data_IF_447710267173
#
_entry.id   IF_447710267173
#
_cell.length_a   1.000
_cell.length_b   1.000
_cell.length_c   1.000
_cell.angle_alpha   90.00
_cell.angle_beta   90.00
_cell.angle_gamma   90.00
#
_symmetry.space_group_name_H-M   'P 1'
#
loop_
_entity.id
_entity.type
_entity.pdbx_description
1 polymer ?
#
# COMPACT_ATOMS: atom_id res chain seq x y z
N UNK A 1 0.27 47.49 -7.00
CA UNK A 1 0.76 46.78 -8.18
C UNK A 1 0.82 45.51 -7.65
N UNK A 2 -0.26 44.87 -8.43
CA UNK A 2 -1.25 43.92 -8.28
C UNK A 2 -0.79 42.82 -8.82
N UNK A 3 -0.28 41.36 -8.05
CA UNK A 3 0.37 40.36 -8.34
C UNK A 3 -1.44 39.34 -8.87
N UNK A 4 -2.12 39.45 -9.19
CA UNK A 4 -3.13 38.81 -10.35
C UNK A 4 -2.04 37.52 -11.05
N UNK A 5 -2.17 36.79 -10.61
CA UNK A 5 -2.00 35.26 -11.23
C UNK A 5 -3.03 35.15 -12.18
N UNK A 6 -2.57 34.88 -13.66
CA UNK A 6 -3.86 35.06 -14.45
C UNK A 6 -3.68 33.59 -14.35
N UNK A 7 -4.77 32.45 -14.42
CA UNK A 7 -5.02 31.09 -15.04
C UNK A 7 -4.20 31.05 -15.92
N UNK A 8 -4.25 31.68 -16.80
CA UNK A 8 -3.81 31.13 -17.96
C UNK A 8 -2.12 31.15 -18.25
N UNK A 9 -1.37 32.19 -17.19
CA UNK A 9 0.05 31.28 -16.89
C UNK A 9 0.38 30.20 -16.35
N UNK A 10 -0.31 29.66 -15.47
CA UNK A 10 -0.28 27.75 -14.91
C UNK A 10 -0.65 27.38 -16.24
N UNK A 11 -0.94 27.83 -17.33
CA UNK A 11 -1.30 26.75 -18.38
C UNK A 11 -0.07 26.43 -18.98
N UNK A 12 0.25 27.78 -19.42
CA UNK A 12 1.86 28.00 -19.95
C UNK A 12 3.55 27.06 -19.34
N UNK A 13 2.99 26.09 -18.62
CA UNK A 13 4.03 25.07 -18.80
C UNK A 13 3.80 24.06 -20.02
N UNK A 14 4.56 24.92 -20.69
CA UNK A 14 3.97 24.69 -21.99
C UNK A 14 3.61 22.77 -22.65
N UNK A 15 2.67 23.03 -23.42
CA UNK A 15 2.71 21.91 -24.14
C UNK A 15 2.99 21.14 -24.77
N UNK A 16 3.96 21.91 -25.14
CA UNK A 16 5.50 21.57 -25.68
C UNK A 16 6.56 20.97 -24.67
N UNK A 17 6.37 21.57 -23.79
CA UNK A 17 7.58 21.47 -22.96
C UNK A 17 7.13 19.61 -22.35
N UNK A 18 5.86 19.51 -21.92
CA UNK A 18 4.80 17.87 -21.21
C UNK A 18 5.23 17.13 -22.56
N UNK A 19 5.04 17.60 -24.24
CA UNK A 19 5.75 16.94 -25.05
C UNK A 19 6.63 16.32 -25.57
N UNK A 20 7.54 17.43 -25.35
CA UNK A 20 8.96 16.95 -25.54
C UNK A 20 9.39 16.03 -24.29
N UNK A 21 9.43 16.67 -23.41
CA UNK A 21 9.39 15.70 -21.77
C UNK A 21 8.99 14.17 -22.13
N UNK A 22 7.68 13.66 -22.71
CA UNK A 22 7.50 12.76 -22.45
C UNK A 22 7.72 11.63 -23.75
N UNK A 23 8.46 12.85 -24.87
CA UNK A 23 9.04 11.96 -26.35
C UNK A 23 10.63 11.61 -26.05
N UNK A 24 10.55 12.89 -24.97
CA UNK A 24 12.55 12.09 -24.23
C UNK A 24 12.24 11.05 -23.67
N UNK A 25 11.68 11.24 -22.40
CA UNK A 25 11.41 9.80 -21.50
C UNK A 25 11.11 8.26 -22.35
N UNK A 26 9.54 8.51 -23.61
CA UNK A 26 9.59 8.00 -24.34
C UNK A 26 10.44 7.32 -24.92
N UNK A 27 11.58 8.03 -25.68
CA UNK A 27 12.82 7.32 -26.23
C UNK A 27 13.94 6.85 -25.23
N UNK A 28 14.11 6.96 -24.07
CA UNK A 28 14.68 6.11 -22.56
C UNK A 28 13.91 5.40 -22.71
N UNK A 29 13.03 4.92 -22.27
CA UNK A 29 12.22 4.09 -21.97
C UNK A 29 11.72 3.04 -23.05
N UNK A 30 12.15 3.67 -23.94
CA UNK A 30 11.92 2.51 -25.24
C UNK A 30 13.60 2.30 -25.19
N UNK A 31 14.14 3.00 -25.60
CA UNK A 31 16.05 2.39 -25.34
C UNK A 31 16.48 1.37 -24.59
N UNK A 32 15.77 1.95 -23.70
CA UNK A 32 15.62 1.05 -22.32
C UNK A 32 15.85 -0.68 -22.47
N UNK A 33 16.95 -1.48 -22.85
CA UNK A 33 16.24 -2.72 -22.94
C UNK A 33 16.96 -3.32 -21.98
N UNK A 34 15.76 -4.27 -20.96
CA UNK A 34 16.04 -4.91 -19.36
C UNK A 34 16.79 -6.44 -20.25
N UNK A 35 18.33 -6.19 -19.27
CA UNK A 35 18.68 -8.09 -19.16
C UNK A 35 17.99 -8.08 -18.19
N UNK A 36 17.27 -9.26 -18.67
CA UNK A 36 15.95 -9.88 -17.79
C UNK A 36 17.19 -11.14 -16.76
N UNK A 37 16.90 -10.89 -15.44
CA UNK A 37 17.43 -11.58 -14.53
C UNK A 37 16.46 -12.90 -14.77
N UNK A 38 16.70 -14.12 -14.23
CA UNK A 38 15.68 -15.36 -14.80
C UNK A 38 14.64 -15.09 -13.52
N UNK A 39 15.12 -14.42 -12.49
CA UNK A 39 13.66 -14.35 -11.45
C UNK A 39 13.29 -13.08 -11.52
N UNK A 40 13.07 -11.75 -12.73
CA UNK A 40 12.17 -11.01 -12.88
C UNK A 40 12.56 -9.36 -12.31
N UNK A 41 13.71 -9.76 -11.23
CA UNK A 41 13.69 -8.71 -10.57
C UNK A 41 14.78 -7.48 -10.87
N UNK A 42 14.78 -6.52 -11.44
CA UNK A 42 16.02 -5.56 -11.63
C UNK A 42 16.55 -4.96 -10.65
N UNK A 43 17.44 -5.11 -10.53
CA UNK A 43 18.92 -4.17 -9.49
C UNK A 43 20.27 -3.79 -10.35
N UNK A 44 20.20 -2.62 -10.49
CA UNK A 44 21.61 -2.46 -10.43
C UNK A 44 22.26 -2.27 -9.21
N UNK A 45 23.24 -2.68 -8.75
CA UNK A 45 24.32 -3.01 -7.71
C UNK A 45 24.63 -1.69 -7.87
N UNK A 46 23.81 -0.66 -6.97
CA UNK A 46 24.95 0.41 -6.37
C UNK A 46 25.29 0.19 -4.87
N UNK A 47 25.80 -0.57 -4.45
CA UNK A 47 26.50 -0.77 -3.17
C UNK A 47 26.51 0.19 -1.99
N UNK A 48 26.52 1.24 -2.40
CA UNK A 48 26.56 2.47 -1.20
C UNK A 48 24.77 3.32 -0.92
N UNK A 49 24.39 2.70 -1.85
CA UNK A 49 22.61 2.96 -1.14
C UNK A 49 21.92 1.83 -1.00
N UNK A 50 22.24 -0.02 -0.85
CA UNK A 50 21.45 -0.71 -1.03
C UNK A 50 21.63 -1.18 1.20
N UNK A 51 20.18 -1.20 1.76
CA UNK A 51 20.23 -1.51 3.03
C UNK A 51 20.57 -3.09 2.83
N UNK A 52 21.80 -3.38 3.48
CA UNK A 52 22.15 -4.79 4.02
C UNK A 52 21.13 -5.25 5.57
N UNK A 53 20.54 -5.59 5.36
CA UNK A 53 20.11 -6.16 6.45
C UNK A 53 21.05 -7.40 6.97
N UNK A 54 21.26 -7.57 7.94
CA UNK A 54 22.43 -9.20 8.51
C UNK A 54 20.98 -9.54 9.19
N UNK A 55 20.45 -10.96 8.53
CA UNK A 55 19.59 -11.59 9.10
C UNK A 55 20.42 -12.36 10.93
N UNK A 56 19.23 -12.28 11.64
CA UNK A 56 19.44 -12.91 12.62
C UNK A 56 19.59 -14.31 12.96
N UNK A 57 19.19 -15.18 11.62
CA UNK A 57 19.33 -16.39 10.96
C UNK A 57 21.04 -16.61 10.56
N UNK A 58 21.52 -17.68 10.65
CA UNK A 58 23.00 -17.90 9.80
C UNK A 58 22.92 -17.54 8.46
N UNK A 59 23.35 -16.43 8.03
CA UNK A 59 23.28 -15.50 6.63
C UNK A 59 22.88 -14.77 6.39
N UNK A 60 23.32 -13.82 5.04
CA UNK A 60 23.25 -12.74 4.48
C UNK A 60 21.93 -12.72 3.60
N UNK A 61 20.82 -11.85 3.70
CA UNK A 61 19.52 -12.02 2.97
C UNK A 61 19.45 -10.74 2.33
N UNK A 62 20.18 -10.52 1.50
CA UNK A 62 20.14 -9.02 0.41
C UNK A 62 18.38 -8.81 0.03
N UNK A 63 17.46 -8.09 0.50
CA UNK A 63 16.50 -7.55 0.00
C UNK A 63 16.74 -6.31 -0.76
N UNK A 64 16.01 -6.14 -1.77
CA UNK A 64 15.76 -5.07 -2.51
C UNK A 64 15.85 -4.01 -1.84
N UNK A 65 16.58 -2.83 -1.44
CA UNK A 65 16.12 -1.84 -0.45
C UNK A 65 16.96 -0.68 -1.01
N UNK A 66 17.02 0.54 -1.57
CA UNK A 66 16.81 1.46 -1.86
C UNK A 66 16.94 2.87 -0.39
N UNK A 67 17.99 3.44 -0.19
CA UNK A 67 17.29 4.80 0.37
C UNK A 67 17.80 5.48 -0.43
N UNK A 68 17.13 7.09 -0.64
CA UNK A 68 16.76 7.91 -1.30
C UNK A 68 16.61 9.12 -0.40
N UNK A 69 17.63 10.10 -0.66
CA UNK A 69 17.75 11.43 -0.14
C UNK A 69 17.32 12.33 -0.75
N UNK A 70 16.10 13.46 -0.85
CA UNK A 70 16.24 14.35 -1.71
C UNK A 70 17.22 15.76 -0.19
N UNK A 71 18.35 16.20 -1.08
CA UNK A 71 19.06 16.99 0.44
C UNK A 71 18.62 18.27 0.22
N UNK A 72 17.76 18.69 -0.76
CA UNK A 72 17.17 19.94 -1.01
C UNK A 72 15.67 20.17 -0.45
N UNK A 73 15.07 19.19 -0.52
CA UNK A 73 13.88 18.86 0.35
C UNK A 73 13.85 18.25 1.59
N UNK A 74 14.90 18.21 1.99
CA UNK A 74 15.24 17.78 3.39
C UNK A 74 14.11 16.61 3.46
N UNK A 75 14.21 15.17 2.67
CA UNK A 75 13.56 14.03 2.64
C UNK A 75 14.19 12.72 2.46
N UNK A 76 13.63 12.12 3.29
CA UNK A 76 14.54 10.37 3.14
C UNK A 76 13.47 9.47 2.55
N UNK A 77 13.97 8.32 1.87
CA UNK A 77 12.98 6.92 1.59
C UNK A 77 13.67 6.01 1.59
N UNK A 78 12.60 5.06 1.89
CA UNK A 78 13.24 3.50 2.12
C UNK A 78 12.76 3.11 0.38
N UNK A 79 13.20 2.71 -0.80
CA UNK A 79 12.04 2.21 -1.52
C UNK A 79 12.62 0.89 -1.50
N UNK A 80 11.22 -0.40 -1.29
CA UNK A 80 11.41 -1.57 -1.46
C UNK A 80 10.85 -2.27 -2.31
N UNK A 81 11.24 -3.53 -2.59
CA UNK A 81 10.34 -4.21 -3.39
C UNK A 81 8.81 -5.09 -2.37
N UNK A 82 7.94 -5.41 -2.69
CA UNK A 82 6.87 -6.17 -2.02
C UNK A 82 7.48 -7.44 -1.33
N UNK A 83 7.54 -7.91 0.05
CA UNK A 83 7.99 -8.47 0.77
C UNK A 83 7.31 -10.36 -0.31
N UNK A 84 8.32 -11.14 0.01
CA UNK A 84 8.00 -12.32 -0.53
C UNK A 84 8.12 -12.92 1.02
N UNK A 85 7.50 -14.27 0.90
CA UNK A 85 6.95 -15.38 1.78
C UNK A 85 8.39 -15.44 2.51
N UNK A 86 9.70 -15.92 2.05
CA UNK A 86 10.81 -16.06 2.67
C UNK A 86 11.78 -14.53 3.50
N UNK A 87 11.14 -13.09 2.80
CA UNK A 87 11.32 -12.36 3.21
C UNK A 87 10.56 -11.36 4.12
N UNK A 88 9.52 -11.95 4.40
CA UNK A 88 8.66 -10.97 5.70
C UNK A 88 9.20 -10.53 7.01
N UNK A 89 10.19 -11.16 7.10
CA UNK A 89 10.92 -11.48 8.37
C UNK A 89 11.92 -9.96 7.82
N UNK A 90 12.69 -10.11 7.21
CA UNK A 90 13.89 -9.26 6.69
C UNK A 90 13.37 -8.28 6.56
N UNK A 91 12.11 -8.06 6.13
CA UNK A 91 11.51 -6.58 6.15
C UNK A 91 10.87 -6.09 7.20
N UNK A 92 10.41 -6.62 8.27
CA UNK A 92 10.11 -6.00 9.56
C UNK A 92 11.61 -5.81 10.07
N UNK A 93 12.43 -6.24 10.27
CA UNK A 93 13.79 -6.26 11.20
C UNK A 93 14.39 -4.77 9.91
N UNK A 94 14.42 -4.62 8.40
CA UNK A 94 14.40 -3.19 8.52
C UNK A 94 14.11 -2.48 8.87
N UNK A 95 12.64 -2.19 9.04
CA UNK A 95 11.57 -1.61 9.58
C UNK A 95 12.23 -0.97 10.63
N UNK A 96 12.13 -1.61 11.82
CA UNK A 96 12.71 -2.11 13.16
C UNK A 96 14.11 -1.08 13.20
N UNK A 97 15.17 -0.94 12.30
CA UNK A 97 16.24 -1.23 12.54
C UNK A 97 16.46 0.10 11.78
N UNK A 98 16.10 0.58 11.03
CA UNK A 98 15.80 2.24 10.56
C UNK A 98 14.82 3.25 11.01
N UNK A 99 14.28 2.40 12.27
CA UNK A 99 13.64 3.42 13.16
C UNK A 99 12.34 3.87 11.78
N UNK A 100 11.99 3.32 10.69
CA UNK A 100 11.11 3.76 10.40
C UNK A 100 9.64 3.91 10.98
N UNK A 101 9.15 4.88 11.33
CA UNK A 101 7.46 5.32 11.48
C UNK A 101 6.47 4.26 10.33
N UNK A 102 6.42 4.71 9.41
CA UNK A 102 5.63 4.14 8.64
C UNK A 102 6.06 3.33 7.17
N UNK A 103 4.93 2.52 6.85
CA UNK A 103 5.15 1.76 5.55
C UNK A 103 4.10 2.61 4.44
N UNK A 104 4.61 2.47 3.40
CA UNK A 104 3.06 3.12 2.65
C UNK A 104 3.37 2.01 1.46
N UNK A 105 2.46 1.23 1.51
CA UNK A 105 2.13 -0.03 0.72
C UNK A 105 1.03 0.98 -0.34
N UNK A 106 2.00 0.61 -1.56
CA UNK A 106 1.16 1.11 -3.04
C UNK A 106 0.60 -0.37 -4.04
N UNK A 107 0.24 -1.43 -3.41
CA UNK A 107 -0.31 -2.72 -4.38
C UNK A 107 -1.26 -3.41 -3.77
N UNK A 108 -2.05 -3.89 -4.08
CA UNK A 108 -2.70 -5.13 -3.15
C UNK A 108 -1.62 -6.43 -3.55
N UNK A 109 -2.20 -7.60 -2.83
CA UNK A 109 -1.34 -8.41 -2.27
C UNK A 109 -1.22 -9.60 -4.08
N UNK A 110 -2.65 -9.49 -4.29
CA UNK A 110 -2.77 -10.49 -5.81
C UNK A 110 -3.71 -8.93 -6.87
N UNK A 111 -3.19 -9.03 -7.87
CA UNK A 111 -3.92 -8.44 -9.08
C UNK A 111 -3.58 -8.88 -10.24
N UNK A 112 -4.94 -8.66 -10.61
CA UNK A 112 -5.31 -9.36 -12.38
C UNK A 112 -4.57 -10.76 -12.29
N UNK A 113 -5.15 -11.75 -10.77
CA UNK A 113 -4.41 -13.15 -10.71
C UNK A 113 -3.40 -13.38 -10.41
N UNK A 114 -2.13 -12.38 -10.41
CA UNK A 114 -0.99 -12.74 -9.61
C UNK A 114 -0.62 -11.99 -8.47
N UNK A 115 -0.11 -12.55 -7.74
CA UNK A 115 0.55 -12.47 -6.33
C UNK A 115 1.98 -11.62 -6.49
N UNK A 116 1.70 -10.15 -5.88
CA UNK A 116 2.11 -8.88 -6.11
C UNK A 116 3.19 -8.85 -4.91
N UNK A 117 2.53 -9.38 -3.44
CA UNK A 117 3.12 -9.32 -2.71
C UNK A 117 2.89 -10.00 -1.37
N UNK A 118 3.59 -10.75 -0.92
CA UNK A 118 2.99 -11.56 0.28
C UNK A 118 2.36 -11.03 1.31
N UNK A 119 1.44 -11.86 1.90
CA UNK A 119 1.11 -11.16 3.11
C UNK A 119 1.66 -11.04 4.47
N UNK A 120 2.02 -9.69 4.27
CA UNK A 120 3.11 -10.00 5.33
C UNK A 120 3.30 -9.02 6.84
N UNK A 121 1.82 -8.87 7.11
CA UNK A 121 0.95 -7.92 8.30
C UNK A 121 -0.07 -8.65 8.55
N UNK A 122 -0.60 -8.65 9.66
CA UNK A 122 -1.90 -9.40 10.63
C UNK A 122 -2.99 -8.90 9.87
N UNK A 123 -3.84 -10.13 9.41
CA UNK A 123 -4.91 -9.33 9.27
C UNK A 123 -5.92 -9.21 9.57
N UNK A 124 -7.13 -8.74 10.22
CA UNK A 124 -8.23 -8.54 10.58
C UNK A 124 -9.48 -9.41 10.85
N UNK A 125 -9.45 -10.49 9.97
CA UNK A 125 -10.09 -11.59 9.96
C UNK A 125 -9.23 -12.81 10.26
N UNK A 126 -8.18 -12.50 10.42
CA UNK A 126 -7.35 -13.58 10.78
C UNK A 126 -7.60 -13.64 12.54
N UNK A 127 -8.19 -14.90 12.69
CA UNK A 127 -8.16 -15.39 14.54
C UNK A 127 -6.70 -14.99 15.33
N UNK A 128 -5.56 -15.22 14.57
CA UNK A 128 -4.47 -14.64 15.28
C UNK A 128 -3.84 -12.99 14.59
N UNK A 129 -4.49 -11.97 15.28
CA UNK A 129 -3.70 -10.41 15.07
C UNK A 129 -2.49 -10.65 14.90
N UNK A 130 -1.68 -11.38 14.81
CA UNK A 130 0.01 -11.35 15.31
C UNK A 130 1.11 -12.29 14.09
N UNK A 131 1.57 -11.86 13.29
CA UNK A 131 2.25 -12.05 12.33
C UNK A 131 3.87 -12.91 13.25
N UNK A 132 3.88 -14.43 13.16
CA UNK A 132 4.84 -15.01 14.04
C UNK A 132 5.40 -16.22 13.16
N UNK A 133 7.24 -15.57 13.22
CA UNK A 133 7.32 -17.06 12.25
C UNK A 133 8.13 -17.91 13.18
N UNK A 134 8.21 -19.26 13.01
CA UNK A 134 8.55 -20.32 14.09
C UNK A 134 9.89 -19.95 15.21
N UNK A 135 10.43 -18.99 14.62
CA UNK A 135 11.52 -18.49 15.62
C UNK A 135 11.79 -16.72 15.46
N UNK A 136 11.10 -15.75 15.99
CA UNK A 136 10.83 -14.51 15.25
C UNK A 136 11.52 -13.34 15.74
N UNK A 137 12.11 -12.69 15.29
CA UNK A 137 13.09 -11.81 15.43
C UNK A 137 12.28 -10.49 16.31
N UNK A 138 11.10 -10.68 15.76
CA UNK A 138 9.70 -9.52 15.64
C UNK A 138 8.65 -10.02 15.87
N UNK A 139 7.94 -9.74 17.07
CA UNK A 139 6.34 -9.90 16.88
C UNK A 139 5.68 -8.47 16.54
N UNK A 140 4.98 -8.42 15.73
CA UNK A 140 4.06 -7.48 14.61
C UNK A 140 2.50 -7.63 15.20
N UNK A 141 1.97 -7.05 15.62
CA UNK A 141 0.56 -6.88 16.56
C UNK A 141 -0.09 -5.97 15.59
N UNK A 142 -1.28 -6.18 15.30
CA UNK A 142 -2.42 -5.26 14.65
C UNK A 142 -2.92 -4.23 15.97
N UNK A 143 -2.69 -3.25 16.30
CA UNK A 143 -3.85 -2.39 17.23
C UNK A 143 -5.58 -1.73 16.67
N UNK A 144 -4.89 -0.97 15.62
CA UNK A 144 -6.43 -0.77 14.83
C UNK A 144 -6.34 -0.43 13.31
N UNK A 145 -7.36 -0.64 12.70
CA UNK A 145 -7.37 -0.25 11.45
C UNK A 145 -8.35 0.59 10.99
N UNK A 146 -8.03 1.67 10.39
CA UNK A 146 -8.89 2.90 9.94
C UNK A 146 -9.02 2.71 8.41
N UNK A 147 -10.82 2.44 8.26
CA UNK A 147 -10.61 2.53 6.53
C UNK A 147 -11.58 3.75 6.07
N UNK A 148 -10.87 4.39 5.21
CA UNK A 148 -11.32 5.37 3.97
C UNK A 148 -11.59 4.79 2.87
N UNK A 149 -12.15 5.64 1.77
CA UNK A 149 -12.86 5.18 0.66
C UNK A 149 -11.94 5.01 -0.67
N UNK A 150 -10.38 5.13 -0.23
CA UNK A 150 -9.44 4.82 -1.06
C UNK A 150 -8.55 3.95 -0.54
N UNK A 151 -7.99 4.36 0.58
CA UNK A 151 -6.71 3.77 1.33
C UNK A 151 -7.38 3.54 2.90
N UNK A 152 -6.76 2.33 3.45
CA UNK A 152 -6.74 2.02 5.11
C UNK A 152 -5.54 2.65 5.82
N UNK A 153 -5.30 2.72 7.15
CA UNK A 153 -4.32 2.96 7.83
C UNK A 153 -4.50 1.90 9.12
N UNK A 154 -3.58 1.16 8.97
CA UNK A 154 -3.21 0.05 10.11
C UNK A 154 -1.93 0.14 11.04
N UNK A 155 -2.29 0.85 12.57
CA UNK A 155 -1.30 0.68 13.55
C UNK A 155 -0.80 -0.69 13.83
N UNK A 156 0.21 -1.01 13.74
CA UNK A 156 1.34 -1.88 13.92
C UNK A 156 1.78 -2.06 15.39
N UNK A 157 2.34 -3.03 16.42
CA UNK A 157 3.11 -2.83 17.93
C UNK A 157 3.96 -3.67 17.10
N UNK A 158 5.27 -3.58 17.27
CA UNK A 158 6.48 -4.15 16.46
C UNK A 158 6.92 -4.70 18.51
N UNK A 159 7.08 -5.74 18.58
CA UNK A 159 7.63 -6.14 19.91
C UNK A 159 9.07 -6.81 19.64
N UNK A 160 9.92 -6.47 19.76
CA UNK A 160 11.77 -7.43 19.86
C UNK A 160 11.71 -8.05 20.96
N UNK A 161 11.69 -9.08 20.33
CA UNK A 161 11.43 -10.66 21.64
C UNK A 161 12.46 -10.83 22.16
N UNK A 162 13.49 -10.53 21.63
CA UNK A 162 15.04 -10.63 23.17
C UNK A 162 14.74 -9.37 23.64
N UNK A 163 14.05 -7.97 23.75
CA UNK A 163 14.42 -6.89 24.74
C UNK A 163 12.88 -6.29 24.93
N UNK A 164 11.87 -6.91 24.97
CA UNK A 164 10.63 -6.31 25.16
C UNK A 164 10.53 -4.69 24.67
N UNK A 165 11.44 -4.60 23.68
CA UNK A 165 11.00 -3.27 23.34
C UNK A 165 10.10 -2.99 22.12
N UNK A 166 8.84 -1.85 22.45
CA UNK A 166 7.88 -1.87 21.74
C UNK A 166 7.71 -0.68 20.87
N UNK A 167 7.27 -0.52 19.69
CA UNK A 167 7.33 0.10 18.64
C UNK A 167 6.15 0.26 17.87
N UNK A 168 5.04 1.59 17.47
CA UNK A 168 4.44 1.70 16.83
C UNK A 168 4.73 2.18 15.46
N UNK A 169 4.25 1.47 14.57
CA UNK A 169 4.58 1.30 12.85
C UNK A 169 2.98 1.78 12.23
N UNK A 170 2.84 3.00 11.80
CA UNK A 170 1.52 3.16 10.69
C UNK A 170 1.57 2.47 9.42
N UNK A 171 0.67 1.70 8.70
CA UNK A 171 0.95 0.65 7.55
C UNK A 171 -0.36 1.89 6.75
N UNK A 172 -0.04 2.47 6.35
CA UNK A 172 -1.19 3.34 4.90
C UNK A 172 -1.03 2.28 3.82
N UNK A 173 -2.00 2.03 3.42
CA UNK A 173 -2.28 0.99 2.18
C UNK A 173 -3.36 1.37 1.28
N UNK A 174 -2.89 2.45 0.24
CA UNK A 174 -3.55 2.66 -0.88
C UNK A 174 -4.16 1.10 -1.68
N UNK A 175 -5.38 1.36 -1.45
CA UNK A 175 -5.92 -0.29 -2.10
C UNK A 175 -6.68 -0.33 -3.65
N UNK A 176 -7.47 1.26 -3.72
CA UNK A 176 -7.45 1.74 -4.95
C UNK A 176 -6.72 1.89 -6.41
N UNK A 177 -5.57 1.49 -6.01
CA UNK A 177 -4.66 1.80 -7.23
C UNK A 177 -3.93 0.08 -8.23
N UNK A 178 -4.46 -0.13 -9.19
CA UNK A 178 -4.41 -0.84 -9.85
C UNK A 178 -2.78 -0.70 -10.46
N UNK A 179 -2.18 -2.27 -11.05
CA UNK A 179 -1.14 -2.34 -11.13
C UNK A 179 -0.61 -1.83 -12.51
N UNK A 180 0.50 -1.23 -13.02
CA UNK A 180 0.72 -0.14 -14.17
C UNK A 180 -0.22 0.70 -14.75
N UNK A 181 -1.30 1.35 -13.91
CA UNK A 181 -2.24 2.37 -13.84
C UNK A 181 -1.19 3.50 -12.98
N UNK A 182 -2.37 5.01 -13.21
CA UNK A 182 -2.57 5.75 -12.55
C UNK A 182 -3.67 6.01 -11.18
N UNK A 183 -3.58 6.23 -9.98
CA UNK A 183 -4.76 6.56 -9.08
C UNK A 183 -6.25 7.23 -10.31
N UNK A 184 -7.01 7.21 -9.80
CA UNK A 184 -8.24 7.76 -10.03
C UNK A 184 -8.67 8.85 -10.51
N UNK A 185 -8.19 9.97 -9.13
CA UNK A 185 -7.93 11.36 -9.59
C UNK A 185 -6.69 11.61 -8.99
N UNK A 186 -5.70 12.93 -9.08
CA UNK A 186 -4.72 13.74 -8.38
C UNK A 186 -5.44 13.63 -7.32
N UNK A 187 -6.32 14.04 -7.19
CA UNK A 187 -7.23 14.82 -5.76
C UNK A 187 -7.18 14.03 -4.73
N UNK A 188 -7.58 12.47 -5.13
CA UNK A 188 -7.84 11.13 -4.04
C UNK A 188 -6.01 10.94 -3.94
N UNK A 189 -5.24 11.14 -4.29
CA UNK A 189 -3.61 10.36 -4.32
C UNK A 189 -3.00 11.70 -3.19
N UNK A 190 -3.45 13.16 -3.76
CA UNK A 190 -3.06 14.35 -3.14
C UNK A 190 -3.75 14.16 -1.68
N UNK A 191 -4.82 13.78 -1.15
CA UNK A 191 -5.47 13.67 0.11
C UNK A 191 -4.69 12.27 0.78
N UNK A 192 -4.44 11.43 0.62
CA UNK A 192 -3.91 10.29 0.55
C UNK A 192 -2.21 10.88 1.32
N UNK A 193 -1.49 11.11 0.09
CA UNK A 193 -0.06 12.25 -0.17
C UNK A 193 -0.33 13.01 1.75
N UNK A 194 -1.24 13.60 1.73
CA UNK A 194 -1.73 14.49 2.80
C UNK A 194 -1.79 13.91 3.82
N UNK A 195 -2.25 12.46 4.13
CA UNK A 195 -2.74 12.40 5.50
C UNK A 195 -1.31 11.19 6.09
N UNK A 196 -0.80 10.83 4.73
CA UNK A 196 1.10 10.57 5.63
C UNK A 196 1.79 11.90 6.02
N UNK A 197 1.68 13.16 5.23
CA UNK A 197 2.39 13.64 6.23
C UNK A 197 1.63 14.35 7.12
N UNK A 198 0.49 14.67 7.44
CA UNK A 198 0.12 14.65 8.98
C UNK A 198 0.71 13.84 10.31
N UNK A 199 0.37 12.60 9.63
CA UNK A 199 0.86 11.81 10.37
C UNK A 199 2.51 11.59 11.63
N UNK A 200 3.05 12.70 10.86
CA UNK A 200 4.64 13.40 10.73
C UNK A 200 5.41 11.87 10.58
N UNK A 201 5.43 11.01 9.50
CA UNK A 201 5.94 9.93 8.87
C UNK A 201 7.23 10.01 7.91
N UNK A 202 6.90 11.23 7.21
CA UNK A 202 7.85 12.06 6.53
C UNK A 202 9.09 12.65 6.95
N UNK A 203 8.70 13.20 8.79
CA UNK A 203 9.31 14.10 9.32
C UNK A 203 11.28 13.71 9.04
N UNK A 204 11.81 14.80 9.11
CA UNK A 204 13.50 14.54 9.24
C UNK A 204 14.12 13.81 10.98
N UNK A 205 12.74 14.13 11.85
CA UNK A 205 13.30 13.42 12.95
C UNK A 205 12.64 12.10 13.38
N UNK A 206 12.61 10.91 12.25
CA UNK A 206 12.18 10.10 12.67
C UNK A 206 12.80 9.38 11.39
N UNK A 207 12.90 8.22 11.27
CA UNK A 207 13.82 6.93 10.29
C UNK A 207 13.07 7.17 9.23
N UNK A 208 14.09 7.16 7.79
CA UNK A 208 12.83 6.93 6.47
C UNK A 208 11.35 5.97 6.32
N UNK A 209 10.40 6.24 5.53
CA UNK A 209 9.13 5.67 5.69
C UNK A 209 9.89 4.69 4.62
N UNK A 210 9.09 3.17 4.79
CA UNK A 210 9.15 2.29 3.72
C UNK A 210 8.07 2.71 2.79
N UNK A 211 8.60 2.86 1.35
CA UNK A 211 7.76 3.06 0.56
C UNK A 211 7.77 1.60 -0.46
N UNK A 212 6.73 0.93 -0.84
CA UNK A 212 7.08 -0.22 -1.55
C UNK A 212 5.60 -0.71 -2.40
N UNK A 213 5.49 -0.66 -3.59
CA UNK A 213 4.79 -1.85 -4.17
C UNK A 213 4.44 -3.51 -4.69
N UNK A 214 4.81 -3.29 -5.61
CA UNK A 214 5.39 -5.05 -6.06
C UNK A 214 7.09 -5.10 -6.40
N UNK A 215 7.02 -4.31 -7.48
CA UNK A 215 8.82 -4.16 -7.98
C UNK A 215 9.11 -2.91 -6.80
N UNK A 216 9.09 -1.99 -6.75
CA UNK A 216 8.86 -0.60 -5.41
C UNK A 216 9.47 0.13 -6.45
N UNK A 217 9.05 0.48 -7.73
CA UNK A 217 9.74 1.51 -8.49
C UNK A 217 8.57 2.55 -9.29
N UNK A 218 7.47 1.75 -10.19
CA UNK A 218 6.65 2.40 -10.22
C UNK A 218 5.98 3.38 -9.65
N UNK A 219 4.65 2.67 -9.17
CA UNK A 219 4.04 3.42 -8.08
C UNK A 219 4.63 4.35 -7.09
N UNK A 220 5.85 3.34 -6.24
CA UNK A 220 6.93 4.06 -5.56
C UNK A 220 7.38 5.16 -6.47
N UNK A 221 8.10 5.22 -7.05
CA UNK A 221 8.92 6.38 -8.04
C UNK A 221 8.10 7.44 -7.91
N UNK A 222 6.45 7.23 -8.51
CA UNK A 222 5.49 8.43 -8.64
C UNK A 222 5.35 8.87 -7.12
N UNK A 223 4.68 8.64 -6.20
CA UNK A 223 4.53 8.89 -4.78
C UNK A 223 6.02 9.53 -4.67
N UNK A 224 7.16 9.12 -4.39
CA UNK A 224 8.46 9.68 -3.88
C UNK A 224 8.75 11.22 -5.01
N UNK A 225 8.32 10.88 -6.01
CA UNK A 225 8.26 12.52 -7.24
C UNK A 225 7.33 13.60 -6.35
N UNK A 226 6.31 12.78 -6.75
CA UNK A 226 5.03 14.19 -6.16
C UNK A 226 5.59 14.36 -4.75
N UNK A 227 5.61 13.64 -3.63
CA UNK A 227 6.31 14.48 -2.54
C UNK A 227 7.40 15.51 -2.40
N UNK A 228 8.46 15.08 -3.02
CA UNK A 228 9.49 15.87 -3.11
C UNK A 228 9.67 17.11 -3.99
N UNK A 229 8.90 16.85 -5.11
CA UNK A 229 8.32 18.04 -5.88
C UNK A 229 7.46 18.98 -5.32
N UNK A 230 6.74 18.56 -4.53
CA UNK A 230 5.84 19.83 -3.57
C UNK A 230 6.75 20.57 -2.11
N UNK A 231 7.42 19.11 -2.00
CA UNK A 231 8.03 20.14 -0.59
C UNK A 231 9.40 20.86 -1.43
N UNK A 232 9.50 20.98 -2.12
CA UNK A 232 10.51 21.98 -3.16
C UNK A 232 9.87 23.04 -3.49
N UNK A 233 8.67 22.95 -3.98
CA UNK A 233 7.40 24.29 -4.92
C UNK A 233 7.32 24.69 -3.24
N UNK A 234 6.79 24.48 -1.83
CA UNK A 234 6.79 25.07 -0.91
C UNK A 234 7.51 25.73 -0.66
N UNK A 235 9.10 24.86 -0.48
CA UNK A 235 10.17 25.70 -0.10
C UNK A 235 10.58 27.00 -0.79
N UNK A 236 10.26 26.88 -2.76
CA UNK A 236 10.88 27.84 -3.39
C UNK A 236 9.76 29.36 -3.41
N UNK A 237 8.83 28.80 -2.78
CA UNK A 237 7.40 29.87 -2.71
C UNK A 237 6.75 29.58 -4.45
N UNK A 238 7.31 28.23 -4.80
CA UNK A 238 6.28 28.95 -6.32
C UNK A 238 6.81 27.03 -7.23
N UNK A 239 6.29 27.08 -8.43
CA UNK A 239 6.64 25.93 -9.38
C UNK A 239 7.77 26.12 -10.19
N UNK A 240 8.28 27.36 -10.14
CA UNK A 240 8.93 27.80 -11.26
C UNK A 240 10.68 27.17 -10.75
N UNK A 241 11.12 26.98 -11.75
CA UNK A 241 12.30 26.04 -11.59
C UNK A 241 12.45 24.85 -11.34
N UNK A 242 11.03 24.41 -10.53
CA UNK A 242 10.76 22.79 -10.69
C UNK A 242 11.27 22.34 -12.01
N UNK A 243 12.30 21.27 -11.92
CA UNK A 243 12.44 20.48 -13.47
C UNK A 243 12.19 18.97 -13.09
N UNK A 244 11.13 18.69 -12.98
CA UNK A 244 10.36 17.53 -12.48
C UNK A 244 11.38 16.22 -13.08
N UNK A 245 11.63 16.38 -14.13
CA UNK A 245 12.50 15.48 -15.32
C UNK A 245 14.11 15.25 -14.32
N UNK A 246 14.55 16.26 -14.07
CA UNK A 246 15.97 16.24 -13.57
C UNK A 246 16.09 15.19 -12.12
N UNK A 247 15.10 15.98 -11.44
CA UNK A 247 14.34 15.00 -9.85
C UNK A 247 14.12 13.69 -10.64
N UNK A 248 13.79 13.53 -11.30
CA UNK A 248 13.56 11.92 -11.33
C UNK A 248 14.92 11.67 -12.09
N UNK A 249 15.34 11.98 -12.43
CA UNK A 249 16.96 11.39 -13.07
C UNK A 249 18.02 11.52 -12.49
N UNK A 250 17.60 12.04 -10.97
CA UNK A 250 18.61 12.15 -9.92
C UNK A 250 17.72 11.51 -8.88
N UNK A 251 16.67 10.83 -8.80
CA UNK A 251 16.02 9.80 -8.21
C UNK A 251 15.98 8.62 -8.85
N UNK A 252 16.45 8.00 -10.52
CA UNK A 252 16.88 7.33 -10.94
C UNK A 252 18.68 6.45 -10.82
N UNK A 253 19.47 7.46 -10.54
CA UNK A 253 20.83 7.11 -9.72
C UNK A 253 20.58 6.40 -8.05
N UNK A 254 19.90 6.58 -7.50
CA UNK A 254 19.53 5.65 -6.33
C UNK A 254 18.85 4.50 -6.34
N UNK A 255 17.98 4.47 -6.97
CA UNK A 255 16.87 3.15 -7.36
C UNK A 255 16.45 3.33 -9.12
N UNK A 256 17.28 2.46 -9.90
CA UNK A 256 17.05 1.99 -10.81
C UNK A 256 15.40 1.97 -11.55
N UNK A 257 14.88 2.23 -12.54
CA UNK A 257 13.26 2.08 -13.37
C UNK A 257 12.59 2.81 -12.30
N UNK A 258 12.37 3.54 -11.70
CA UNK A 258 11.44 4.75 -11.10
C UNK A 258 10.32 5.36 -11.88
N UNK A 259 9.19 5.29 -12.12
CA UNK A 259 8.22 5.67 -13.10
C UNK A 259 8.40 4.90 -14.32
N UNK A 260 7.77 3.42 -14.46
CA UNK A 260 7.85 2.74 -15.67
C UNK A 260 6.61 2.93 -16.55
N UNK A 261 5.90 3.91 -16.99
CA UNK A 261 4.91 4.43 -17.84
C UNK A 261 4.74 5.61 -18.12
N UNK A 262 5.14 5.94 -19.46
CA UNK A 262 4.53 7.85 -19.60
C UNK A 262 3.40 7.83 -18.94
N UNK A 263 2.45 7.37 -18.94
CA UNK A 263 1.33 7.45 -17.90
C UNK A 263 1.83 7.93 -16.49
N UNK A 264 2.71 7.30 -15.72
CA UNK A 264 2.66 7.39 -14.23
C UNK A 264 3.48 8.89 -14.51
N UNK A 265 4.13 9.05 -15.47
CA UNK A 265 5.40 10.56 -15.59
C UNK A 265 3.85 11.70 -15.51
N UNK A 266 3.37 10.97 -16.86
CA UNK A 266 2.36 12.13 -16.90
C UNK A 266 1.42 12.44 -15.34
N UNK A 267 0.86 11.19 -15.32
CA UNK A 267 0.01 11.84 -13.40
C UNK A 267 0.62 12.93 -12.60
N UNK A 268 2.10 12.32 -12.59
CA UNK A 268 3.20 13.01 -11.92
C UNK A 268 3.18 14.36 -12.32
N UNK A 269 3.45 15.03 -13.07
CA UNK A 269 3.35 16.38 -13.52
C UNK A 269 1.84 16.88 -12.71
N UNK A 270 0.23 15.78 -13.50
CA UNK A 270 -0.64 16.39 -13.12
C UNK A 270 -1.13 16.12 -11.54
N UNK A 271 -0.66 15.81 -10.60
CA UNK A 271 -0.49 15.52 -9.64
C UNK A 271 0.33 16.72 -8.93
N UNK A 272 1.83 17.17 -9.30
CA UNK A 272 2.12 18.63 -8.99
C UNK A 272 1.81 19.23 -8.80
N UNK A 273 1.54 19.88 -10.70
CA UNK A 273 0.64 20.96 -10.48
C UNK A 273 -0.39 20.98 -9.65
N UNK A 274 -1.68 20.13 -9.59
CA UNK A 274 -3.28 19.96 -8.90
C UNK A 274 -2.80 20.77 -7.35
N UNK A 275 -1.75 19.94 -6.87
CA UNK A 275 -1.36 19.84 -5.51
C UNK A 275 -0.42 21.47 -4.96
N UNK A 276 0.56 21.85 -5.82
CA UNK A 276 1.06 23.34 -6.41
C UNK A 276 -0.09 24.48 -5.86
N UNK A 277 -1.03 24.59 -7.00
CA UNK A 277 -1.92 25.11 -7.03
C UNK A 277 -2.91 25.75 -5.50
N UNK A 278 -2.84 24.35 -4.89
CA UNK A 278 -3.55 23.81 -3.50
C UNK A 278 -2.92 24.44 -2.64
N UNK A 279 -1.37 24.56 -2.49
CA UNK A 279 -0.36 25.09 -1.67
C UNK A 279 -0.31 26.63 -1.86
N UNK A 280 -0.41 27.10 -2.90
CA UNK A 280 -0.18 28.16 -3.33
C UNK A 280 -1.61 29.33 -3.23
N UNK A 281 -2.73 28.87 -3.48
CA UNK A 281 -4.06 29.29 -2.77
C UNK A 281 -4.51 29.01 -1.52
N UNK A 282 -4.15 28.33 -1.18
CA UNK A 282 -4.42 27.69 0.44
C UNK A 282 -3.56 27.59 1.47
N UNK A 283 -2.21 27.73 1.00
CA UNK A 283 -0.86 27.57 1.79
C UNK A 283 -0.41 26.65 2.49
N UNK A 284 -1.43 25.06 2.31
CA UNK A 284 -1.57 23.81 2.80
C UNK A 284 -2.31 22.36 1.98
N UNK A 285 -1.60 21.83 1.80
CA UNK A 285 -2.59 20.75 1.16
C UNK A 285 -3.92 20.09 1.90
N UNK A 286 -3.78 20.60 3.12
CA UNK A 286 -4.80 19.81 4.20
C UNK A 286 -5.87 20.80 3.86
N UNK A 287 -6.38 21.68 3.04
CA UNK A 287 -7.50 22.51 2.45
C UNK A 287 -8.23 21.43 1.56
N UNK A 288 -7.58 20.57 1.04
CA UNK A 288 -8.20 19.59 0.11
C UNK A 288 -9.31 18.80 0.84
N UNK A 289 -8.77 18.52 2.32
CA UNK A 289 -9.68 17.96 3.24
C UNK A 289 -11.47 18.92 3.38
N UNK A 290 -11.05 19.62 3.57
CA UNK A 290 -12.23 20.78 3.93
C UNK A 290 -13.82 21.21 2.90
N UNK A 291 -13.29 20.97 1.99
CA UNK A 291 -14.39 20.60 0.54
C UNK A 291 -15.52 19.55 0.56
N UNK A 292 -14.91 18.46 1.60
CA UNK A 292 -15.52 17.02 1.26
C UNK A 292 -16.16 16.24 2.19
N UNK A 293 -16.26 17.04 2.99
CA UNK A 293 -16.73 16.70 4.47
C UNK A 293 -18.68 17.33 4.44
N UNK A 294 -19.35 17.37 3.39
CA UNK A 294 -20.44 16.71 3.31
C UNK A 294 -20.88 15.52 3.63
N UNK A 295 -21.49 15.01 4.85
CA UNK A 295 -21.89 13.63 5.24
C UNK A 295 -22.37 13.03 3.65
N UNK A 296 -21.91 11.85 3.37
CA UNK A 296 -22.36 11.80 1.79
C UNK A 296 -23.67 10.71 2.80
N UNK A 297 -24.81 11.40 2.53
CA UNK A 297 -26.09 10.61 3.50
C UNK A 297 -26.16 9.16 2.52
N UNK A 298 -26.07 8.00 3.31
CA UNK A 298 -26.43 6.45 2.79
C UNK A 298 -27.25 6.75 2.16
N UNK A 299 -27.93 6.31 0.78
CA UNK A 299 -28.84 5.87 -0.11
C UNK A 299 -30.02 5.41 0.35
N UNK A 300 -31.12 5.52 0.43
CA UNK A 300 -32.01 5.54 1.46
C UNK A 300 -32.22 3.77 1.04
N UNK A 301 -32.66 2.72 2.27
CA UNK A 301 -32.79 1.74 1.88
C UNK A 301 -34.46 1.58 0.67
N UNK A 302 -34.04 0.42 -0.32
CA UNK A 302 -35.07 0.11 -1.09
C UNK A 302 -36.73 0.03 0.28
N UNK A 303 -37.52 0.25 -0.32
CA UNK A 303 -39.18 0.09 0.33
C UNK A 303 -38.98 -1.58 1.02
N UNK A 304 -39.13 -1.36 1.90
CA UNK A 304 -39.45 -2.91 2.57
C UNK A 304 -40.72 -3.72 2.01
N UNK A 305 -40.64 -4.59 0.95
CA UNK A 305 -42.21 -5.48 0.17
C UNK A 305 -42.69 -5.78 1.60
N UNK A 306 -43.89 -5.37 1.73
CA UNK A 306 -44.25 -6.26 2.43
C UNK A 306 -45.25 -7.55 1.96
N UNK A 307 -44.69 -8.39 2.56
CA UNK A 307 -45.14 -9.62 2.14
C UNK A 307 -46.96 -9.85 2.83
N UNK A 308 -48.03 -10.08 2.14
CA UNK A 308 -48.98 -10.20 2.61
C UNK A 308 -49.04 -11.47 3.64
N UNK A 309 -50.12 -10.45 4.44
CA UNK A 309 -50.60 -11.58 5.89
C UNK A 309 -50.70 -12.92 6.21
N UNK A 310 -50.77 -13.45 6.29
CA UNK A 310 -51.70 -14.94 6.69
C UNK A 310 -52.00 -14.60 8.38
N UNK A 311 -53.25 -13.91 8.84
CA UNK A 311 -53.50 -14.06 10.21
C UNK A 311 -53.10 -15.25 10.97
N UNK A 312 -53.44 -14.75 12.34
CA UNK A 312 -53.76 -15.58 13.47
C UNK A 312 -53.62 -14.71 14.34
N UNK A 313 -54.44 -14.19 15.19
CA UNK A 313 -54.11 -13.53 17.10
C UNK A 313 -53.73 -14.59 17.73
N UNK A 314 -53.62 -13.61 19.21
CA UNK A 314 -53.92 -13.19 20.15
C UNK A 314 -52.66 -13.11 21.44
N UNK A 315 -52.92 -11.52 22.34
CA UNK A 315 -52.05 -11.47 23.36
C UNK A 315 -52.51 -12.03 24.50
N UNK A 316 -52.50 -11.75 26.18
CA UNK A 316 -51.30 -12.14 26.22
C UNK A 316 -51.75 -12.74 27.79
N UNK A 317 -50.89 -13.29 28.43
CA UNK A 317 -50.85 -13.71 29.68
C UNK A 317 -49.02 -14.33 30.33
N UNK A 318 -49.31 -13.84 31.72
CA UNK A 318 -48.37 -14.00 32.63
C UNK A 318 -47.86 -15.13 33.53
N UNK A 319 -47.12 -14.99 34.38
CA UNK A 319 -46.55 -16.29 34.70
C UNK A 319 -45.40 -17.53 34.44
N UNK A 320 -44.55 -17.74 34.47
CA UNK A 320 -43.30 -18.19 36.16
C UNK A 320 -41.64 -18.26 35.82
N UNK A 321 -41.21 -17.45 36.60
CA UNK A 321 -39.56 -18.37 37.03
C UNK A 321 -39.64 -19.77 37.67
N UNK A 322 -38.77 -20.84 37.06
CA UNK A 322 -38.04 -20.88 37.69
C UNK A 322 -36.84 -21.35 37.60
N UNK A 323 -35.53 -21.38 38.93
CA UNK A 323 -34.26 -21.56 38.81
C UNK A 323 -33.91 -22.65 38.34
N UNK A 324 -32.72 -22.96 37.16
CA UNK A 324 -31.56 -24.39 37.65
C UNK A 324 -30.65 -24.28 36.51
N UNK A 325 -29.36 -24.31 37.41
CA UNK A 325 -28.02 -24.06 37.19
C UNK A 325 -27.80 -25.00 36.64
N UNK A 326 -26.06 -25.00 35.99
CA UNK A 326 -25.25 -25.29 35.42
C UNK A 326 -25.58 -26.56 34.21
N UNK A 327 -25.32 -26.13 32.90
CA UNK A 327 -25.50 -27.45 31.72
C UNK A 327 -24.30 -26.13 30.42
N UNK A 328 -23.33 -25.50 30.80
CA UNK A 328 -22.60 -24.72 30.29
C UNK A 328 -21.59 -25.54 29.29
N UNK A 329 -21.19 -26.77 29.82
CA UNK A 329 -19.90 -27.32 29.59
C UNK A 329 -19.93 -28.59 28.67
N UNK A 330 -21.11 -29.20 27.48
CA UNK A 330 -21.13 -30.19 26.96
C UNK A 330 -21.68 -29.68 25.34
N UNK A 331 -21.94 -28.72 25.63
CA UNK A 331 -22.80 -28.32 24.09
C UNK A 331 -21.42 -27.24 23.40
N UNK A 332 -20.73 -26.55 23.89
CA UNK A 332 -19.37 -26.50 23.72
C UNK A 332 -18.68 -27.17 23.12
N UNK A 333 -18.41 -28.21 23.49
CA UNK A 333 -17.27 -29.15 22.79
C UNK A 333 -18.20 -30.03 21.76
N UNK A 334 -19.37 -29.96 21.50
CA UNK A 334 -20.00 -31.15 20.34
C UNK A 334 -20.19 -29.84 19.07
N UNK A 335 -20.71 -28.78 19.42
CA UNK A 335 -20.07 -27.76 18.86
C UNK A 335 -18.80 -27.66 17.98
N UNK A 336 -17.74 -27.39 18.53
CA UNK A 336 -16.53 -27.40 18.57
C UNK A 336 -16.26 -28.57 17.25
N UNK A 337 -16.28 -29.79 18.04
CA UNK A 337 -15.98 -31.35 16.81
C UNK A 337 -17.25 -31.36 15.21
N UNK A 338 -18.46 -30.32 15.48
CA UNK A 338 -19.10 -30.27 14.26
C UNK A 338 -17.91 -29.62 13.54
N UNK A 339 -17.90 -28.56 13.96
CA UNK A 339 -17.13 -27.36 12.88
C UNK A 339 -15.84 -28.03 12.75
N UNK A 340 -15.31 -29.04 13.43
CA UNK A 340 -13.66 -29.32 13.06
C UNK A 340 -13.80 -30.26 11.98
N UNK A 341 -14.89 -31.12 11.93
CA UNK A 341 -15.53 -32.06 11.02
C UNK A 341 -16.37 -31.79 9.70
N UNK A 342 -16.31 -30.18 9.58
CA UNK A 342 -17.52 -29.79 8.42
C UNK A 342 -15.56 -28.86 7.89
N UNK A 343 -15.00 -28.37 8.37
CA UNK A 343 -13.48 -27.64 8.08
C UNK A 343 -12.99 -28.83 7.71
N UNK A 344 -12.57 -30.24 7.99
CA UNK A 344 -12.08 -31.44 7.69
C UNK A 344 -12.13 -31.77 5.94
N UNK A 345 -13.83 -31.71 5.85
CA UNK A 345 -14.65 -32.09 4.58
C UNK A 345 -14.23 -30.94 3.72
N UNK A 346 -14.22 -30.25 3.94
CA UNK A 346 -13.71 -28.65 2.97
C UNK A 346 -12.35 -28.44 2.51
N UNK A 347 -11.45 -29.02 3.38
CA UNK A 347 -9.88 -29.33 3.00
C UNK A 347 -9.62 -30.62 2.27
N UNK A 348 -10.38 -31.40 2.21
CA UNK A 348 -10.74 -32.88 1.56
C UNK A 348 -10.95 -32.47 0.18
N UNK A 349 -11.91 -32.10 0.27
CA UNK A 349 -12.53 -31.56 -1.21
C UNK A 349 -11.95 -30.61 -2.19
N UNK A 350 -10.85 -29.98 -1.37
CA UNK A 350 -10.31 -28.79 -1.84
C UNK A 350 -8.85 -29.19 -2.56
N UNK A 351 -8.63 -30.25 -2.08
CA UNK A 351 -7.40 -31.40 -2.37
C UNK A 351 -7.94 -31.98 -3.30
N UNK A 352 -9.29 -32.71 -3.59
CA UNK A 352 -9.13 -33.32 -4.58
C UNK A 352 -9.84 -32.23 -5.59
N UNK A 353 -10.13 -31.40 -5.92
CA UNK A 353 -10.13 -30.05 -6.52
C UNK A 353 -8.46 -30.05 -7.49
N UNK A 354 -7.68 -29.64 -6.40
CA UNK A 354 -6.55 -28.98 -6.46
C UNK A 354 -5.89 -30.32 -7.40
N UNK A 355 -6.09 -31.91 -7.00
CA UNK A 355 -5.72 -32.71 -7.55
C UNK A 355 -5.92 -33.11 -9.11
N UNK A 356 -7.65 -32.58 -9.33
CA UNK A 356 -7.97 -32.78 -10.41
C UNK A 356 -7.55 -31.72 -11.43
N UNK A 357 -7.44 -30.50 -11.17
CA UNK A 357 -6.94 -29.18 -11.64
C UNK A 357 -5.47 -29.88 -12.77
N UNK A 358 -4.40 -30.38 -11.36
CA UNK A 358 -3.18 -30.75 -12.03
C UNK A 358 -3.25 -32.08 -13.34
N UNK A 359 -4.19 -33.01 -13.08
CA UNK A 359 -4.75 -33.74 -13.86
C UNK A 359 -4.99 -33.06 -14.93
N UNK A 360 -6.02 -32.80 -15.67
CA UNK A 360 -6.04 -31.27 -16.56
C UNK A 360 -4.85 -30.68 -16.97
N UNK A 361 -4.21 -29.98 -16.03
CA UNK A 361 -3.19 -29.33 -17.00
C UNK A 361 -2.00 -30.42 -17.30
N UNK A 362 -1.55 -31.54 -16.72
CA UNK A 362 -1.05 -32.14 -17.35
C UNK A 362 -1.58 -33.13 -18.52
N UNK A 363 -2.78 -33.30 -18.79
CA UNK A 363 -3.71 -33.95 -19.79
C UNK A 363 -3.40 -32.52 -21.19
N UNK A 364 -3.76 -31.37 -20.60
CA UNK A 364 -3.51 -30.48 -21.55
C UNK A 364 -2.18 -30.14 -22.33
N UNK A 365 -0.96 -30.32 -21.62
CA UNK A 365 0.64 -30.16 -21.95
C UNK A 365 0.84 -31.48 -22.70
N UNK A 366 -0.01 -32.87 -22.88
CA UNK A 366 0.28 -33.80 -23.38
C UNK A 366 -0.15 -33.46 -24.82
N UNK A 367 -1.51 -32.83 -25.01
CA UNK A 367 -1.91 -32.89 -26.29
C UNK A 367 -1.19 -31.40 -27.07
N UNK A 368 -0.36 -31.03 -26.38
CA UNK A 368 0.55 -30.06 -27.33
C UNK A 368 1.77 -30.83 -27.45
N UNK A 369 2.29 -31.86 -27.32
CA UNK A 369 3.41 -32.73 -27.95
C UNK A 369 3.50 -33.68 -28.97
N UNK A 370 2.01 -34.07 -29.41
CA UNK A 370 1.48 -34.87 -30.45
C UNK A 370 1.57 -33.43 -31.72
#
# INVERSE_FOLDING_TARGET
MDILYSISDIKLISLCTVITDLWQVHSEVLSWRPSLSPTGLFQFHNPQMTIVVSSWRKGTVTTSMQVWGVPEANRKYILAQGPLDHTVDHFWQMVWEQKSKAIIMLTNLIERGTIKCSSYYPREDEEDHVLLSDDPFLKVTCLSVQRHSYYRVNTFELEEVSSGKKREVLHFHYASWSDFSVPQSPEAFLKFLHQVRLSGSLDSTVGPPVIHCSAGIGRSGTFCLVDSSLVLIKKRGGPNGLQLQQLLLEMRKCRMGLIQTPEQLRFSYIAVLEGANTILERGSLGDILIENNEPEEAPPLPPRVKRPNSSTESTPTEETKPLVEDEAGETKNSEQELRKRKRDEKKEELAKKVSDMKKKMKTSESWNET
#
